data_IF_503955177177
#
_entry.id   IF_503955177177
#
_cell.length_a   1.000
_cell.length_b   1.000
_cell.length_c   1.000
_cell.angle_alpha   90.00
_cell.angle_beta   90.00
_cell.angle_gamma   90.00
#
_symmetry.space_group_name_H-M   'P 1'
#
loop_
_entity.id
_entity.type
_entity.pdbx_description
1 polymer ?
#
# COMPACT_ATOMS: atom_id res chain seq x y z
N UNK A 1 21.58 -33.91 -0.92
CA UNK A 1 20.96 -33.02 -1.82
C UNK A 1 19.58 -32.78 -1.34
N UNK A 2 18.40 -33.83 -1.27
CA UNK A 2 17.07 -33.59 -0.88
C UNK A 2 17.10 -33.09 0.66
N UNK A 3 18.59 -32.79 1.92
CA UNK A 3 18.61 -32.60 3.13
C UNK A 3 19.24 -30.31 3.56
N UNK A 4 19.56 -30.72 1.94
CA UNK A 4 20.14 -29.14 1.87
C UNK A 4 18.93 -28.32 0.83
N UNK A 5 18.10 -28.77 0.14
CA UNK A 5 17.09 -28.38 -0.04
C UNK A 5 15.74 -28.24 0.60
N UNK A 6 15.68 -28.69 1.74
CA UNK A 6 14.76 -28.76 3.16
C UNK A 6 15.01 -27.93 3.55
N UNK A 7 16.26 -27.64 3.80
CA UNK A 7 16.25 -26.50 4.92
C UNK A 7 16.55 -25.20 3.94
N UNK A 8 16.56 -24.96 2.86
CA UNK A 8 16.48 -24.11 1.91
C UNK A 8 15.05 -23.41 1.89
N UNK A 9 14.06 -24.63 1.52
CA UNK A 9 13.26 -24.36 1.28
C UNK A 9 12.18 -24.26 3.07
N UNK A 10 12.60 -24.10 3.81
CA UNK A 10 12.45 -23.70 5.32
C UNK A 10 12.28 -22.62 5.54
N UNK A 11 14.26 -21.87 4.95
CA UNK A 11 14.31 -20.64 5.10
C UNK A 11 13.54 -19.64 4.17
N UNK A 12 13.08 -19.83 3.16
CA UNK A 12 12.73 -19.44 2.40
C UNK A 12 11.14 -18.93 2.68
N UNK A 13 10.42 -19.92 3.33
CA UNK A 13 9.29 -19.94 4.19
C UNK A 13 9.41 -19.38 5.60
N UNK A 14 10.42 -18.93 6.60
CA UNK A 14 10.24 -18.22 7.49
C UNK A 14 10.88 -16.41 6.83
N UNK A 15 11.54 -16.37 5.64
CA UNK A 15 11.66 -15.10 5.28
C UNK A 15 10.34 -14.59 5.02
N UNK A 16 9.32 -15.55 4.02
CA UNK A 16 8.11 -15.43 3.31
C UNK A 16 6.99 -14.67 4.68
N UNK A 17 7.17 -15.69 6.00
CA UNK A 17 6.34 -14.80 7.41
C UNK A 17 7.25 -14.07 8.04
N UNK A 18 8.48 -13.80 7.82
CA UNK A 18 8.94 -12.04 8.49
C UNK A 18 8.23 -11.23 7.46
N UNK A 19 7.93 -11.30 6.06
CA UNK A 19 7.96 -10.18 5.67
C UNK A 19 6.29 -10.10 5.53
N UNK A 20 5.72 -11.18 5.49
CA UNK A 20 4.06 -10.55 5.92
C UNK A 20 3.94 -10.24 7.08
N UNK A 21 4.81 -10.74 8.82
CA UNK A 21 4.79 -9.99 9.48
C UNK A 21 4.88 -8.47 9.42
N UNK A 22 5.70 -8.05 9.04
CA UNK A 22 6.50 -6.88 8.86
C UNK A 22 5.81 -5.74 7.97
N UNK A 23 4.83 -6.46 7.22
CA UNK A 23 3.52 -5.93 5.98
C UNK A 23 2.59 -5.81 7.35
N UNK A 24 2.06 -6.23 7.97
CA UNK A 24 1.26 -6.65 8.53
C UNK A 24 1.54 -5.46 10.30
N UNK A 25 2.56 -5.72 10.79
CA UNK A 25 3.09 -5.09 11.58
C UNK A 25 3.06 -3.34 11.18
N UNK A 26 3.11 -2.59 10.37
CA UNK A 26 3.11 -1.49 9.37
C UNK A 26 2.03 -0.72 9.49
N UNK A 27 0.65 -1.71 9.89
CA UNK A 27 -0.75 -0.95 9.70
C UNK A 27 -0.95 0.24 10.98
N UNK A 28 -0.58 -0.29 11.98
CA UNK A 28 -1.01 1.06 12.97
C UNK A 28 0.08 2.42 12.55
N UNK A 29 1.12 2.19 12.26
CA UNK A 29 1.77 3.69 11.73
C UNK A 29 1.25 4.10 10.43
N UNK A 30 0.75 3.32 9.17
CA UNK A 30 0.05 3.84 8.70
C UNK A 30 -1.49 4.59 8.94
N UNK A 31 -1.82 3.95 9.56
CA UNK A 31 -3.42 4.62 9.91
C UNK A 31 -3.26 5.53 10.80
N UNK A 32 -2.57 6.22 11.66
CA UNK A 32 -2.11 7.11 12.51
C UNK A 32 -1.85 8.39 11.70
N UNK A 33 -0.68 7.86 10.67
CA UNK A 33 -0.33 9.29 9.58
C UNK A 33 -1.84 9.47 8.45
N UNK A 34 -2.86 8.58 8.52
CA UNK A 34 -3.88 8.76 7.57
C UNK A 34 -4.75 9.87 8.95
N UNK A 35 -4.69 9.33 9.93
CA UNK A 35 -5.33 10.05 10.91
C UNK A 35 -5.23 11.62 11.66
N UNK A 36 -3.34 11.45 11.15
CA UNK A 36 -2.97 13.10 11.22
C UNK A 36 -3.48 13.68 10.04
N UNK A 37 -3.28 13.18 8.72
CA UNK A 37 -2.72 13.48 7.61
C UNK A 37 -4.67 14.24 7.13
N UNK A 38 -5.69 13.44 7.94
CA UNK A 38 -6.90 13.76 7.93
C UNK A 38 -7.36 15.05 8.39
N UNK A 39 -6.91 14.75 10.08
CA UNK A 39 -6.48 16.01 10.75
C UNK A 39 -6.61 17.63 10.19
N UNK A 40 -5.38 17.29 9.28
CA UNK A 40 -4.84 18.46 9.03
C UNK A 40 -5.70 18.99 7.62
N UNK A 41 -5.97 18.16 6.81
CA UNK A 41 -7.53 18.19 5.72
C UNK A 41 -7.95 18.87 6.35
N UNK A 42 -8.84 18.62 7.66
CA UNK A 42 -9.67 19.12 8.14
C UNK A 42 -10.04 20.84 8.08
N UNK A 43 -8.56 20.79 9.21
CA UNK A 43 -7.88 22.22 9.71
C UNK A 43 -7.55 23.28 8.14
N UNK A 44 -6.94 22.59 7.34
CA UNK A 44 -7.04 23.22 5.76
C UNK A 44 -7.97 23.51 5.18
N UNK A 45 -9.33 22.82 5.01
CA UNK A 45 -10.35 22.74 4.73
C UNK A 45 -11.13 24.01 5.20
N UNK A 46 -10.95 24.20 6.72
CA UNK A 46 -11.70 25.67 7.16
C UNK A 46 -10.46 26.79 7.06
N UNK A 47 -9.58 26.63 6.74
CA UNK A 47 -8.54 27.48 6.45
C UNK A 47 -9.00 28.13 5.28
N UNK A 48 -9.18 27.63 4.24
CA UNK A 48 -9.47 27.57 2.92
C UNK A 48 -10.85 28.67 3.00
N UNK A 49 -11.83 28.14 3.86
CA UNK A 49 -12.98 29.41 3.91
C UNK A 49 -12.92 30.08 4.08
N UNK A 50 -12.25 30.47 5.41
CA UNK A 50 -11.53 32.22 5.73
C UNK A 50 -10.88 32.34 5.02
N UNK A 51 -10.28 32.05 3.83
CA UNK A 51 -9.16 32.29 2.93
C UNK A 51 -10.38 33.13 1.85
N UNK A 52 -11.14 32.29 1.47
CA UNK A 52 -12.54 32.54 0.45
C UNK A 52 -12.80 33.89 0.95
N UNK A 53 -13.58 33.74 2.29
CA UNK A 53 -14.06 35.29 2.43
C UNK A 53 -13.83 36.10 2.63
N UNK A 54 -12.22 36.14 3.08
CA UNK A 54 -11.31 37.31 3.24
C UNK A 54 -11.20 37.36 1.25
N UNK A 55 -11.10 36.99 0.66
CA UNK A 55 -10.93 37.02 -0.66
C UNK A 55 -12.46 38.50 -1.08
N UNK A 56 -12.83 37.67 -0.57
CA UNK A 56 -14.32 38.33 -1.25
C UNK A 56 -14.44 39.60 -0.89
N UNK A 57 -13.86 39.93 0.75
CA UNK A 57 -13.64 41.16 1.18
C UNK A 57 -12.66 41.93 0.43
N UNK A 58 -11.60 41.27 0.37
CA UNK A 58 -10.59 42.21 -0.68
C UNK A 58 -11.27 42.48 -1.91
N UNK A 59 -12.26 41.37 -2.94
CA UNK A 59 -12.08 41.98 -3.84
C UNK A 59 -12.85 42.89 -4.02
N UNK A 60 -14.02 43.09 -3.34
CA UNK A 60 -14.85 44.23 -2.89
C UNK A 60 -14.08 45.61 -2.90
N UNK A 61 -13.01 45.28 -2.45
CA UNK A 61 -11.76 46.97 -2.20
C UNK A 61 -10.86 47.01 -3.23
N UNK A 62 -10.51 45.87 -4.22
CA UNK A 62 -10.38 45.86 -5.71
C UNK A 62 -11.14 46.29 -6.38
N UNK A 63 -12.38 46.15 -6.43
CA UNK A 63 -13.79 46.74 -7.51
C UNK A 63 -14.08 48.41 -7.17
N UNK A 64 -14.01 48.25 -5.74
CA UNK A 64 -13.88 50.20 -5.04
C UNK A 64 -12.70 50.62 -6.08
N UNK A 65 -11.55 50.63 -5.73
CA UNK A 65 -10.07 51.30 -6.75
C UNK A 65 -10.40 51.22 -7.95
N UNK A 66 -11.14 49.80 -8.50
CA UNK A 66 -10.89 49.70 -10.00
C UNK A 66 -11.91 51.12 -10.63
N UNK A 67 -13.48 51.27 -9.68
CA UNK A 67 -14.59 52.03 -9.96
C UNK A 67 -13.93 53.53 -9.90
N UNK A 68 -12.39 53.60 -9.34
CA UNK A 68 -11.94 54.89 -8.99
C UNK A 68 -11.62 55.86 -10.32
N UNK A 69 -11.18 56.54 -10.59
CA UNK A 69 -10.90 57.81 -11.55
C UNK A 69 -8.91 57.85 -11.73
N UNK A 70 -8.49 57.69 -12.85
CA UNK A 70 -7.18 57.98 -12.76
C UNK A 70 -6.05 56.32 -11.94
N UNK A 71 -5.02 56.98 -12.10
CA UNK A 71 -3.84 55.63 -11.02
C UNK A 71 -4.70 55.05 -10.22
N UNK A 72 -5.14 55.30 -9.80
CA UNK A 72 -6.20 54.26 -8.45
C UNK A 72 -6.55 52.52 -9.43
N UNK A 73 -7.42 52.88 -10.59
CA UNK A 73 -8.10 52.46 -11.27
C UNK A 73 -7.00 50.94 -11.78
N UNK A 74 -5.88 51.36 -11.96
CA UNK A 74 -4.33 50.22 -12.28
C UNK A 74 -4.15 49.57 -10.97
N UNK A 75 -4.61 50.41 -9.81
CA UNK A 75 -4.24 49.93 -8.34
C UNK A 75 -5.22 48.75 -8.42
N UNK A 76 -6.42 49.13 -8.66
CA UNK A 76 -7.83 48.09 -8.51
C UNK A 76 -7.54 46.91 -9.16
N UNK A 77 -7.16 47.20 -10.60
CA UNK A 77 -6.86 46.20 -11.31
C UNK A 77 -5.57 45.12 -11.35
N UNK A 78 -4.48 45.67 -10.24
CA UNK A 78 -3.41 44.88 -9.66
C UNK A 78 -4.10 43.74 -8.81
N UNK A 79 -4.84 44.33 -7.79
CA UNK A 79 -5.82 43.86 -6.86
C UNK A 79 -6.26 42.96 -6.95
N UNK A 80 -7.22 43.09 -8.37
CA UNK A 80 -7.73 41.97 -8.77
C UNK A 80 -6.99 40.74 -9.35
N UNK A 81 -6.07 40.87 -10.04
CA UNK A 81 -5.27 40.26 -10.61
C UNK A 81 -4.63 38.97 -9.44
N UNK A 82 -4.44 39.64 -7.67
CA UNK A 82 -4.10 39.06 -6.76
C UNK A 82 -4.85 38.00 -6.51
N UNK A 83 -5.95 39.17 -6.16
CA UNK A 83 -7.39 38.14 -5.85
C UNK A 83 -7.59 36.35 -6.58
N UNK A 84 -7.92 36.77 -7.61
CA UNK A 84 -7.29 35.66 -9.30
C UNK A 84 -6.56 34.82 -8.61
N UNK A 85 -5.35 34.84 -8.54
CA UNK A 85 -4.05 34.15 -8.37
C UNK A 85 -4.21 33.53 -6.91
N UNK A 86 -4.42 34.32 -5.97
CA UNK A 86 -4.92 33.76 -4.80
C UNK A 86 -5.92 32.65 -4.63
N UNK A 87 -7.36 32.26 -5.25
CA UNK A 87 -7.92 31.93 -5.49
C UNK A 87 -7.69 30.72 -6.70
N UNK A 88 -6.55 30.54 -7.58
CA UNK A 88 -5.69 29.39 -8.19
C UNK A 88 -5.19 28.54 -6.98
N UNK A 89 -4.24 29.38 -6.01
CA UNK A 89 -3.29 28.47 -5.32
C UNK A 89 -4.69 27.87 -4.11
N UNK A 90 -5.28 28.48 -3.83
CA UNK A 90 -6.34 28.09 -2.87
C UNK A 90 -7.36 26.15 -2.99
N UNK A 91 -7.00 26.56 -4.61
CA UNK A 91 -8.20 25.16 -5.40
C UNK A 91 -6.96 24.24 -5.90
N UNK A 92 -5.54 24.62 -5.83
CA UNK A 92 -4.36 23.67 -6.08
C UNK A 92 -4.35 23.03 -4.15
N UNK A 93 -4.53 23.58 -3.25
CA UNK A 93 -4.03 23.85 -1.89
C UNK A 93 -4.95 22.07 -1.86
N UNK A 94 -6.53 22.37 -2.41
CA UNK A 94 -7.60 21.72 -1.89
C UNK A 94 -7.72 20.27 -2.67
N UNK A 95 -6.99 19.90 -4.20
CA UNK A 95 -7.19 19.53 -4.82
C UNK A 95 -5.83 18.24 -4.03
N UNK A 96 -4.67 18.51 -4.06
CA UNK A 96 -3.63 17.89 -3.71
C UNK A 96 -3.58 17.30 -2.53
N UNK A 97 -4.23 18.10 -0.80
CA UNK A 97 -4.28 17.03 0.15
C UNK A 97 -5.54 16.40 -0.18
N UNK A 98 -6.78 16.17 -0.36
CA UNK A 98 -8.21 15.77 -0.51
C UNK A 98 -7.76 15.01 -2.01
N UNK A 99 -7.68 15.00 -2.88
CA UNK A 99 -7.70 13.94 -4.07
C UNK A 99 -6.52 12.89 -4.83
N UNK A 100 -5.16 13.71 -3.93
CA UNK A 100 -3.90 13.08 -4.72
C UNK A 100 -3.30 12.59 -3.24
N UNK A 101 -3.84 12.75 -2.04
CA UNK A 101 -2.96 12.10 -1.07
C UNK A 101 -3.68 11.14 -0.24
N UNK A 102 -4.88 11.95 0.88
CA UNK A 102 -5.44 11.05 1.57
C UNK A 102 -6.73 9.94 1.34
N UNK A 103 -7.33 10.42 0.20
CA UNK A 103 -8.42 9.40 -0.16
C UNK A 103 -7.41 8.01 -0.78
N UNK A 104 -6.52 8.08 -1.94
CA UNK A 104 -5.81 7.23 -2.90
C UNK A 104 -5.19 6.57 -1.33
N UNK A 105 -4.61 7.06 -0.14
CA UNK A 105 -3.48 6.45 0.61
C UNK A 105 -4.76 5.44 1.91
N UNK A 106 -5.95 5.88 1.69
CA UNK A 106 -7.19 5.06 2.67
C UNK A 106 -7.29 4.27 1.73
N UNK A 107 -7.41 4.10 0.55
CA UNK A 107 -8.52 3.27 0.08
C UNK A 107 -6.94 2.31 -0.41
N UNK A 108 -5.78 2.73 -0.78
CA UNK A 108 -4.54 1.70 -1.11
C UNK A 108 -4.36 1.16 0.38
N UNK A 109 -4.63 1.37 1.69
CA UNK A 109 -4.52 0.64 2.81
C UNK A 109 -5.33 -0.31 3.15
N UNK A 110 -7.00 -0.13 3.04
CA UNK A 110 -7.31 -0.86 2.85
C UNK A 110 -7.21 -2.61 1.52
N UNK A 111 -6.58 -2.18 0.54
CA UNK A 111 -6.13 -2.79 -0.28
C UNK A 111 -4.79 -3.76 0.01
N UNK A 112 -3.97 -2.92 0.37
CA UNK A 112 -2.52 -3.99 1.19
C UNK A 112 -3.27 -4.79 2.39
N UNK A 113 -3.65 -4.43 3.11
CA UNK A 113 -4.67 -5.27 4.05
C UNK A 113 -5.43 -6.39 3.84
N UNK A 114 -5.87 -6.78 2.47
CA UNK A 114 -6.56 -7.27 1.39
C UNK A 114 -5.43 -8.67 0.98
N UNK A 115 -4.69 -7.53 0.50
CA UNK A 115 -3.63 -8.13 -0.77
C UNK A 115 -2.94 -9.61 0.44
N UNK A 116 -2.12 -8.76 1.18
CA UNK A 116 -0.98 -9.04 2.51
C UNK A 116 -1.67 -10.78 2.87
N UNK A 117 -3.33 -10.35 3.52
CA UNK A 117 -4.23 -11.94 3.78
C UNK A 117 -4.33 -13.07 3.04
N UNK A 118 -4.35 -12.35 1.50
CA UNK A 118 -4.56 -13.38 0.20
C UNK A 118 -3.39 -14.18 0.34
N UNK A 119 -2.18 -13.22 0.15
CA UNK A 119 -0.60 -13.65 0.20
C UNK A 119 -0.08 -15.11 0.75
N UNK A 120 -0.70 -14.41 2.54
CA UNK A 120 -0.38 -15.58 3.47
C UNK A 120 -1.71 -16.52 3.60
N UNK A 121 -2.44 -17.12 2.84
CA UNK A 121 -3.37 -17.52 3.07
C UNK A 121 -3.37 -18.68 1.94
N UNK A 122 -2.74 -17.82 0.65
CA UNK A 122 -2.34 -18.80 -0.83
C UNK A 122 -0.97 -19.68 -0.28
N UNK A 123 -0.21 -18.74 0.34
CA UNK A 123 1.10 -19.49 0.94
C UNK A 123 1.00 -20.69 1.72
N UNK A 124 0.31 -20.78 2.49
CA UNK A 124 -0.23 -21.54 3.85
C UNK A 124 -0.74 -23.21 3.15
N UNK A 125 -1.36 -23.06 2.00
CA UNK A 125 -2.47 -23.58 1.05
C UNK A 125 -0.95 -24.37 0.08
N UNK A 126 -0.43 -23.91 -0.11
CA UNK A 126 0.58 -23.99 -1.48
C UNK A 126 1.78 -24.99 -0.81
N UNK A 127 2.14 -24.15 0.46
CA UNK A 127 3.01 -24.65 1.14
C UNK A 127 2.80 -26.21 1.75
N UNK A 128 1.52 -26.19 2.24
CA UNK A 128 0.99 -27.67 2.65
C UNK A 128 0.63 -28.50 2.07
N UNK A 129 0.18 -28.50 0.50
CA UNK A 129 0.07 -28.99 -0.09
C UNK A 129 1.47 -29.92 -0.93
N UNK A 130 2.82 -29.13 -0.90
CA UNK A 130 3.83 -29.37 -1.49
C UNK A 130 4.57 -30.25 -0.82
N UNK A 131 4.36 -29.89 0.38
CA UNK A 131 4.81 -31.11 1.75
C UNK A 131 4.32 -31.96 2.08
N UNK A 132 2.54 -31.92 2.10
CA UNK A 132 2.37 -33.66 1.70
C UNK A 132 2.63 -34.23 0.04
N UNK A 133 2.60 -33.39 -0.86
CA UNK A 133 3.57 -34.34 -2.27
C UNK A 133 4.75 -35.05 -1.97
N UNK A 134 5.49 -34.37 -1.50
CA UNK A 134 6.94 -34.64 -1.13
C UNK A 134 7.39 -35.53 0.11
N UNK A 135 6.28 -35.68 1.28
CA UNK A 135 5.89 -36.86 2.07
C UNK A 135 5.29 -37.90 1.20
N UNK A 136 4.34 -37.75 0.53
CA UNK A 136 4.10 -38.68 -0.40
C UNK A 136 4.74 -39.38 -1.26
N UNK A 137 5.61 -39.00 -1.97
CA UNK A 137 6.90 -39.07 -3.46
C UNK A 137 7.98 -40.21 -2.28
N UNK A 138 8.54 -39.44 -1.22
CA UNK A 138 8.98 -40.00 -0.09
C UNK A 138 8.57 -41.79 0.22
N UNK A 139 7.43 -41.68 0.78
CA UNK A 139 6.68 -42.96 0.85
C UNK A 139 6.96 -43.92 -0.22
N UNK A 140 6.39 -43.60 -1.19
CA UNK A 140 6.24 -43.75 -2.32
C UNK A 140 7.49 -44.86 -2.48
N UNK A 141 8.87 -44.15 -2.74
CA UNK A 141 10.45 -44.62 -3.12
C UNK A 141 10.85 -45.39 -1.96
N UNK A 142 10.67 -45.53 -0.57
CA UNK A 142 11.23 -46.20 0.28
C UNK A 142 10.18 -47.30 -0.36
N UNK A 143 8.94 -47.61 -0.10
CA UNK A 143 8.39 -48.76 -0.69
C UNK A 143 8.98 -49.59 -1.82
N UNK A 144 9.11 -48.63 -3.06
CA UNK A 144 9.88 -49.59 -4.53
C UNK A 144 11.45 -49.98 -3.50
N UNK A 145 11.83 -49.25 -3.19
CA UNK A 145 13.26 -49.48 -2.55
C UNK A 145 13.31 -50.90 -2.10
N UNK A 146 12.74 -50.78 -0.96
CA UNK A 146 11.85 -52.38 -0.49
C UNK A 146 11.64 -53.51 -1.54
N UNK A 147 10.97 -53.62 -2.44
CA UNK A 147 10.49 -53.84 -2.92
C UNK A 147 11.48 -54.45 -3.81
N UNK A 148 12.56 -53.80 -4.40
CA UNK A 148 14.11 -53.91 -5.21
C UNK A 148 14.76 -55.07 -4.40
N UNK A 149 15.02 -54.44 -3.28
CA UNK A 149 15.69 -55.38 -2.04
C UNK A 149 15.08 -56.69 -2.12
N UNK A 150 14.22 -57.48 -2.02
CA UNK A 150 13.71 -58.21 -1.63
C UNK A 150 13.69 -59.08 -3.30
N UNK A 151 13.39 -58.23 -4.21
CA UNK A 151 13.89 -58.96 -5.43
C UNK A 151 14.95 -59.41 -6.15
N UNK A 152 16.27 -58.63 -5.13
CA UNK A 152 17.67 -59.03 -5.39
C UNK A 152 18.02 -60.33 -4.67
N UNK A 153 17.20 -60.39 -3.18
CA UNK A 153 17.92 -61.13 -2.85
C UNK A 153 16.92 -62.63 -2.96
N UNK A 154 15.98 -62.63 -4.16
CA UNK A 154 15.45 -63.80 -4.20
C UNK A 154 16.15 -64.21 -5.60
N UNK A 155 16.62 -63.14 -6.62
CA UNK A 155 17.50 -63.54 -7.85
C UNK A 155 18.77 -64.50 -6.86
N UNK A 156 19.03 -63.70 -6.11
CA UNK A 156 20.58 -64.64 -5.30
C UNK A 156 20.42 -66.11 -5.19
N UNK A 157 19.03 -66.33 -4.48
CA UNK A 157 18.83 -67.61 -4.22
C UNK A 157 18.44 -68.57 -5.13
N UNK A 158 18.52 -68.04 -6.58
CA UNK A 158 17.89 -69.33 -7.86
C UNK A 158 19.59 -68.88 -8.43
N UNK A 159 20.31 -68.58 -8.18
CA UNK A 159 21.67 -68.31 -9.30
C UNK A 159 22.65 -68.98 -8.27
N UNK A 160 22.90 -69.37 -7.04
CA UNK A 160 23.43 -69.77 -6.13
C UNK A 160 22.99 -71.26 -5.70
#
# INVERSE_FOLDING_TARGET
>A
METAMERECSGLGGLFQSIIADMKGSYPVWDDFISKASKLQSQLRTTVVMVTAFLDSFQKVADLATNSRGGTRDIGSALTRMCVRQRSIENKLRHLFLDCLINPLQEQMEEWKRTANSLDKDHAKEYKKARQEIKKRSSDTLKLQKKAKKGLITIGWLIG
#
